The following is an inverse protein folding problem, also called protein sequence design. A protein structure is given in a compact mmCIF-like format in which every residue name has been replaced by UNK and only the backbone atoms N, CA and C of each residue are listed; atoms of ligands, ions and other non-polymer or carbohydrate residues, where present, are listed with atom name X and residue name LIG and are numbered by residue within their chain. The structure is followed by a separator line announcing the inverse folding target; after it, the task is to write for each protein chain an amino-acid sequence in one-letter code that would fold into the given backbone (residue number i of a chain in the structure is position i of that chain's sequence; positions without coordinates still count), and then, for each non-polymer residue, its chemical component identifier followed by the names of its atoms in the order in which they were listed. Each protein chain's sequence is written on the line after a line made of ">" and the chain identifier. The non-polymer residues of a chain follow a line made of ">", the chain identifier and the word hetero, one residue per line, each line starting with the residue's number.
data_IF_293925093849
#
_entry.id   IF_293925093849
#
_cell.length_a   1.000
_cell.length_b   1.000
_cell.length_c   1.000
_cell.angle_alpha   90.00
_cell.angle_beta   90.00
_cell.angle_gamma   90.00
#
_symmetry.space_group_name_H-M   'P 1'
#
loop_
_entity.id
_entity.type
_entity.pdbx_description
1 polymer ?
#
# COMPACT_ATOMS: atom_id res chain seq x y z
N UNK A 1 0.09 -30.29 -4.00
CA UNK A 1 0.00 -29.44 -2.35
C UNK A 1 -1.38 -29.33 -1.95
N UNK A 2 -2.24 -29.80 -0.51
CA UNK A 2 -3.15 -28.83 -0.19
C UNK A 2 -3.11 -27.84 0.39
N UNK A 3 -3.63 -26.77 -0.46
CA UNK A 3 -2.81 -25.10 -0.21
C UNK A 3 -3.90 -25.00 1.25
N UNK A 4 -4.91 -25.50 1.30
CA UNK A 4 -5.78 -25.09 2.63
C UNK A 4 -5.36 -25.70 3.78
N UNK A 5 -4.93 -26.82 3.61
CA UNK A 5 -4.51 -27.45 5.27
C UNK A 5 -3.00 -26.94 5.19
N UNK A 6 -1.97 -26.41 4.38
CA UNK A 6 -0.57 -25.80 4.36
C UNK A 6 -1.13 -24.71 5.03
N UNK A 7 -2.13 -23.76 4.35
CA UNK A 7 -2.21 -22.71 5.33
C UNK A 7 -2.48 -22.16 6.90
N UNK A 8 -3.22 -23.01 7.40
CA UNK A 8 -3.93 -24.11 8.30
C UNK A 8 -3.18 -25.14 9.58
N UNK A 9 -1.53 -24.98 8.62
CA UNK A 9 -1.05 -25.78 9.73
C UNK A 9 -0.40 -25.04 10.59
N UNK A 10 0.04 -23.73 10.04
CA UNK A 10 1.15 -22.37 11.60
C UNK A 10 0.97 -21.24 10.76
N UNK A 11 0.87 -19.98 11.64
CA UNK A 11 1.25 -18.86 10.75
C UNK A 11 2.61 -18.30 11.17
N UNK A 12 3.19 -18.45 10.06
CA UNK A 12 5.03 -18.58 10.43
C UNK A 12 5.72 -18.02 9.18
N UNK A 13 6.57 -17.22 9.15
CA UNK A 13 7.26 -16.68 8.03
C UNK A 13 8.10 -18.02 6.89
N UNK A 14 7.97 -18.94 7.79
CA UNK A 14 8.60 -20.16 6.92
C UNK A 14 8.04 -20.86 6.29
N UNK A 15 6.30 -21.22 6.67
CA UNK A 15 4.95 -21.70 5.93
C UNK A 15 4.68 -20.52 5.15
N UNK A 16 4.92 -19.28 5.12
CA UNK A 16 4.43 -18.00 4.10
C UNK A 16 5.15 -17.95 3.26
N UNK A 17 6.37 -18.22 3.09
CA UNK A 17 7.55 -18.81 2.29
C UNK A 17 7.58 -19.34 1.36
N UNK A 18 7.24 -21.22 1.85
CA UNK A 18 7.09 -22.29 1.71
C UNK A 18 5.85 -22.04 0.91
N UNK A 19 4.69 -21.34 0.73
CA UNK A 19 3.51 -21.68 -0.08
C UNK A 19 3.70 -20.35 -1.00
N UNK A 20 4.50 -19.41 -1.24
CA UNK A 20 5.75 -18.18 -1.63
C UNK A 20 6.06 -19.20 -2.76
N UNK A 21 6.61 -19.81 -2.72
CA UNK A 21 7.89 -21.03 -3.51
C UNK A 21 7.09 -21.83 -4.01
N UNK A 22 5.84 -22.01 -3.79
CA UNK A 22 4.63 -23.16 -3.97
C UNK A 22 4.17 -22.77 -5.30
N UNK A 23 3.93 -21.53 -5.01
CA UNK A 23 2.95 -20.61 -6.12
C UNK A 23 3.83 -20.43 -7.26
N UNK A 24 5.07 -19.81 -6.91
CA UNK A 24 6.33 -19.74 -8.16
C UNK A 24 5.65 -18.31 -9.34
N UNK A 25 5.51 -19.16 -10.28
CA UNK A 25 5.16 -18.22 -11.19
C UNK A 25 4.32 -18.60 -12.17
N UNK A 26 3.75 -19.75 -11.77
CA UNK A 26 1.57 -19.97 -11.51
C UNK A 26 0.87 -18.64 -11.47
N UNK A 27 0.37 -18.10 -12.41
CA UNK A 27 -0.76 -18.02 -12.54
C UNK A 27 -2.29 -18.77 -11.67
N UNK A 28 -2.06 -19.58 -12.13
CA UNK A 28 -3.20 -20.87 -11.95
C UNK A 28 -3.14 -20.92 -10.12
N UNK A 29 -1.87 -21.50 -9.97
CA UNK A 29 -1.56 -21.34 -8.75
C UNK A 29 -1.78 -20.27 -7.24
N UNK A 30 -1.90 -19.34 -8.14
CA UNK A 30 -2.01 -17.65 -7.60
C UNK A 30 -3.42 -17.88 -7.16
N UNK A 31 -4.43 -18.06 -8.76
CA UNK A 31 -5.69 -17.68 -8.58
C UNK A 31 -6.25 -18.76 -7.28
N UNK A 32 -5.22 -20.19 -7.07
CA UNK A 32 -6.34 -20.48 -6.42
C UNK A 32 -5.75 -19.83 -4.51
N UNK A 33 -4.70 -19.71 -4.03
CA UNK A 33 -4.28 -18.92 -3.10
C UNK A 33 -5.47 -17.83 -3.26
N UNK A 34 -5.24 -16.80 -4.04
CA UNK A 34 -5.96 -15.55 -4.00
C UNK A 34 -7.76 -16.04 -4.01
N UNK A 35 -8.15 -17.23 -4.48
CA UNK A 35 -9.65 -17.50 -4.02
C UNK A 35 -9.98 -17.92 -2.57
N UNK A 36 -8.94 -18.66 -1.93
CA UNK A 36 -8.64 -19.15 -0.64
C UNK A 36 -8.53 -17.51 0.53
N UNK A 37 -7.70 -16.15 0.07
CA UNK A 37 -7.88 -15.29 0.61
C UNK A 37 -9.35 -14.54 0.52
N UNK A 38 -10.24 -14.80 -0.53
CA UNK A 38 -11.23 -13.95 -0.70
C UNK A 38 -12.52 -14.69 -0.34
N UNK A 39 -12.39 -15.67 -0.28
CA UNK A 39 -13.74 -16.44 -0.22
C UNK A 39 -14.27 -17.47 0.86
N UNK A 40 -12.91 -17.64 1.62
CA UNK A 40 -12.83 -19.09 2.31
C UNK A 40 -13.09 -18.21 4.32
N UNK A 41 -13.09 -19.64 4.86
CA UNK A 41 -13.43 -19.27 6.38
C UNK A 41 -12.47 -18.17 7.09
N UNK A 42 -12.48 -17.10 7.62
CA UNK A 42 -12.05 -16.41 8.47
C UNK A 42 -10.36 -16.68 8.49
N UNK A 43 -10.27 -17.69 9.54
CA UNK A 43 -8.76 -18.10 9.35
C UNK A 43 -7.79 -18.10 8.52
N UNK A 44 -8.83 -18.84 7.28
CA UNK A 44 -7.89 -19.38 6.08
C UNK A 44 -7.62 -17.81 5.60
N UNK A 45 -8.86 -17.22 5.27
CA UNK A 45 -8.42 -15.45 4.73
C UNK A 45 -7.54 -14.84 5.21
N UNK A 46 -7.17 -14.69 6.25
CA UNK A 46 -6.19 -14.06 7.48
C UNK A 46 -4.55 -14.76 7.16
N UNK A 47 -4.71 -15.99 7.13
CA UNK A 47 -3.55 -16.43 6.50
C UNK A 47 -3.15 -16.05 5.07
N UNK A 48 -3.81 -16.62 3.86
CA UNK A 48 -3.52 -16.61 2.95
C UNK A 48 -3.33 -14.80 2.95
N UNK A 49 -3.36 -14.42 3.38
CA UNK A 49 -3.25 -12.26 3.27
C UNK A 49 -1.73 -12.35 3.06
N UNK A 50 -1.02 -13.06 3.90
CA UNK A 50 0.67 -13.13 3.87
C UNK A 50 1.40 -12.95 2.69
N UNK A 51 1.09 -14.34 2.14
CA UNK A 51 1.63 -15.19 0.71
C UNK A 51 1.17 -14.24 -0.18
N UNK A 52 -0.47 -14.04 -0.22
CA UNK A 52 -0.48 -13.38 -1.10
C UNK A 52 -0.49 -11.99 -1.60
N UNK A 53 0.07 -11.24 -0.48
CA UNK A 53 0.99 -9.83 -0.77
C UNK A 53 2.54 -10.14 -1.37
N UNK A 54 3.28 -11.43 -0.54
CA UNK A 54 4.70 -11.58 -1.53
C UNK A 54 4.60 -12.42 -2.86
N UNK A 55 3.95 -13.08 -3.12
CA UNK A 55 3.24 -13.24 -4.64
C UNK A 55 3.41 -11.94 -5.23
N UNK A 56 2.62 -11.62 -5.14
CA UNK A 56 2.46 -9.86 -5.81
C UNK A 56 3.27 -9.22 -6.08
N UNK A 57 4.42 -9.78 -4.75
CA UNK A 57 5.39 -8.46 -4.89
C UNK A 57 6.45 -9.03 -5.83
N UNK A 58 6.64 -10.44 -5.55
CA UNK A 58 7.04 -11.07 -6.94
C UNK A 58 6.96 -10.91 -7.98
N UNK A 59 5.38 -11.06 -8.30
CA UNK A 59 5.00 -11.21 -9.75
C UNK A 59 3.63 -10.18 -10.16
N UNK A 60 4.41 -8.81 -9.84
CA UNK A 60 3.05 -7.86 -10.14
C UNK A 60 1.96 -7.89 -10.93
N UNK A 61 2.45 -9.03 -11.80
CA UNK A 61 1.60 -9.23 -12.67
C UNK A 61 0.53 -10.08 -12.26
N UNK A 62 0.48 -10.65 -11.46
CA UNK A 62 -0.40 -11.95 -10.85
C UNK A 62 -1.92 -10.81 -10.29
N UNK A 63 -1.88 -9.86 -9.98
CA UNK A 63 -2.82 -8.74 -9.51
C UNK A 63 -3.25 -8.27 -10.37
N UNK A 64 -3.26 -8.28 -11.33
CA UNK A 64 -3.42 -7.34 -12.61
C UNK A 64 -5.55 -7.96 -13.29
N UNK A 65 -5.77 -8.82 -13.09
CA UNK A 65 -7.14 -9.49 -13.42
C UNK A 65 -7.52 -9.53 -12.23
N UNK A 66 -7.35 -9.09 -10.82
CA UNK A 66 -7.68 -9.12 -9.73
C UNK A 66 -8.24 -7.40 -8.42
N UNK A 67 -7.71 -6.58 -9.50
CA UNK A 67 -8.22 -5.22 -8.76
C UNK A 67 -9.10 -5.17 -8.50
N UNK A 68 -10.40 -5.45 -9.23
CA UNK A 68 -12.04 -5.07 -8.47
C UNK A 68 -12.38 -5.85 -7.55
N UNK A 69 -11.72 -7.30 -7.55
CA UNK A 69 -11.76 -8.45 -6.33
C UNK A 69 -11.19 -8.06 -4.84
N UNK A 70 -10.26 -7.39 -5.25
CA UNK A 70 -8.80 -6.64 -4.17
C UNK A 70 -9.99 -5.54 -3.82
N UNK A 71 -10.19 -4.61 -3.98
CA UNK A 71 -10.56 -3.19 -3.79
C UNK A 71 -12.61 -3.83 -3.03
N UNK A 72 -12.96 -4.60 -4.03
CA UNK A 72 -14.65 -4.67 -3.30
C UNK A 72 -13.94 -5.95 -1.94
N UNK A 73 -13.15 -6.31 -1.74
CA UNK A 73 -12.61 -7.04 -0.25
C UNK A 73 -12.42 -6.00 0.37
N UNK A 74 -11.90 -5.03 0.39
CA UNK A 74 -11.49 -3.79 1.35
C UNK A 74 -12.46 -3.11 1.39
N UNK A 75 -13.54 -3.34 0.94
CA UNK A 75 -14.94 -2.66 1.70
C UNK A 75 -15.88 -3.82 2.30
N UNK A 76 -15.51 -4.76 2.52
CA UNK A 76 -16.23 -5.62 3.74
C UNK A 76 -16.03 -5.12 5.24
N UNK A 77 -17.18 -5.04 5.89
CA UNK A 77 -17.43 -4.45 7.24
C UNK A 77 -16.60 -5.27 7.91
N UNK A 78 -15.83 -5.11 9.26
CA UNK A 78 -15.23 -5.81 9.98
C UNK A 78 -14.29 -6.66 9.50
N UNK A 79 -13.54 -6.31 8.18
CA UNK A 79 -12.37 -6.86 8.01
C UNK A 79 -11.18 -7.04 8.83
N UNK A 80 -10.75 -7.68 9.18
CA UNK A 80 -8.97 -8.42 9.71
C UNK A 80 -7.86 -7.68 9.23
N UNK A 81 -7.33 -6.93 10.25
CA UNK A 81 -5.97 -6.34 10.21
C UNK A 81 -4.96 -7.02 9.19
N UNK A 82 -4.91 -8.28 9.09
CA UNK A 82 -4.11 -8.90 8.62
C UNK A 82 -4.65 -8.78 6.68
N UNK A 83 -5.55 -8.91 6.66
CA UNK A 83 -6.07 -8.59 4.95
C UNK A 83 -5.73 -7.07 4.89
N UNK A 84 -6.34 -6.57 5.39
CA UNK A 84 -6.14 -4.86 5.38
C UNK A 84 -4.62 -4.52 5.45
N UNK A 85 -4.04 -5.18 5.61
CA UNK A 85 -2.23 -4.22 5.84
C UNK A 85 -1.69 -5.56 4.37
N UNK A 86 -1.56 -6.61 4.44
CA UNK A 86 -1.21 -7.25 3.26
C UNK A 86 -1.84 -6.63 2.04
N UNK A 87 -3.31 -6.31 1.70
CA UNK A 87 -3.52 -5.62 0.63
C UNK A 87 -3.51 -4.83 0.41
N UNK A 88 -2.96 -3.52 1.27
CA UNK A 88 -2.03 -2.53 0.67
C UNK A 88 -0.81 -2.96 0.68
N UNK A 89 0.04 -3.19 1.34
CA UNK A 89 1.24 -3.91 1.52
C UNK A 89 1.94 -4.52 0.08
N UNK A 90 0.72 -5.26 -0.53
CA UNK A 90 0.73 -5.21 -2.15
C UNK A 90 0.64 -4.08 -3.01
N UNK A 91 0.08 -3.90 -2.93
CA UNK A 91 -0.42 -1.75 -3.18
C UNK A 91 0.81 -1.08 -3.69
N UNK A 92 1.67 -1.20 -2.50
CA UNK A 92 3.02 -0.37 -2.84
C UNK A 92 4.19 -0.74 -4.06
N UNK A 93 3.51 -1.86 -4.69
CA UNK A 93 4.52 -2.77 -5.68
C UNK A 93 4.10 -3.08 -6.94
N UNK A 94 3.03 -2.16 -7.23
CA UNK A 94 2.67 -2.58 -8.38
C UNK A 94 2.07 -1.25 -8.91
N UNK A 95 1.71 -0.84 -10.53
CA UNK A 95 1.05 -0.10 -10.73
C UNK A 95 -0.27 -0.15 -10.67
N UNK A 96 -1.14 0.76 -10.13
CA UNK A 96 -2.81 0.43 -10.16
C UNK A 96 -3.25 0.87 -11.30
N UNK A 97 -4.24 0.45 -11.95
CA UNK A 97 -4.64 0.57 -13.27
C UNK A 97 -5.60 2.03 -12.56
N UNK A 98 -5.90 3.13 -13.82
CA UNK A 98 -6.17 4.58 -13.64
C UNK A 98 -7.68 4.27 -13.06
N UNK A 99 -8.57 3.46 -13.17
CA UNK A 99 -10.32 3.25 -12.85
C UNK A 99 -10.24 2.99 -11.55
N UNK A 100 -9.15 2.85 -10.80
CA UNK A 100 -9.34 1.92 -9.01
C UNK A 100 -8.25 3.08 -8.83
N UNK A 101 -7.66 4.06 -8.98
CA UNK A 101 -6.61 5.00 -8.42
C UNK A 101 -7.18 5.94 -7.63
N UNK A 102 -8.25 6.25 -7.86
CA UNK A 102 -9.43 7.62 -7.11
C UNK A 102 -10.41 6.10 -5.56
N UNK A 103 -10.47 5.38 -6.14
CA UNK A 103 -11.17 4.46 -4.63
C UNK A 103 -10.08 3.85 -3.81
N UNK A 104 -8.90 3.68 -4.50
CA UNK A 104 -7.39 3.41 -3.64
C UNK A 104 -7.02 4.53 -2.74
N UNK A 105 -7.30 5.36 -3.52
CA UNK A 105 -6.98 6.89 -2.70
C UNK A 105 -7.71 6.90 -1.17
N UNK A 106 -9.41 7.01 -1.82
CA UNK A 106 -9.91 7.22 -0.32
C UNK A 106 -9.87 6.52 0.21
N UNK A 107 -9.55 4.89 0.43
CA UNK A 107 -9.30 3.89 1.11
C UNK A 107 -8.16 4.29 1.80
N UNK A 108 -6.99 4.44 1.71
CA UNK A 108 -5.53 4.98 1.69
C UNK A 108 -5.84 6.00 2.30
N UNK A 109 -6.55 7.10 2.30
CA UNK A 109 -6.73 8.53 3.46
C UNK A 109 -7.83 7.77 4.45
N UNK A 110 -8.51 7.31 4.54
CA UNK A 110 -9.55 6.43 5.42
C UNK A 110 -8.90 5.99 6.24
N UNK A 111 -7.80 4.83 5.80
CA UNK A 111 -6.65 4.07 7.01
C UNK A 111 -5.96 5.25 7.76
N UNK A 112 -5.50 6.23 6.84
CA UNK A 112 -4.21 6.98 7.41
C UNK A 112 -4.76 8.17 8.55
N UNK A 113 -6.29 8.97 7.60
CA UNK A 113 -6.95 9.66 8.95
C UNK A 113 -7.56 8.68 10.10
N UNK A 114 -8.05 7.29 10.67
CA UNK A 114 -8.48 6.40 11.46
C UNK A 114 -7.82 6.65 12.55
N UNK A 115 -7.91 6.90 13.76
CA UNK A 115 -7.62 6.51 14.76
C UNK A 115 -7.49 5.48 15.44
N UNK A 116 -8.25 4.01 14.96
CA UNK A 116 -8.00 2.60 15.34
C UNK A 116 -7.37 2.14 14.63
N UNK A 117 -6.66 2.57 13.36
CA UNK A 117 -6.22 1.87 12.37
C UNK A 117 -4.87 1.34 12.97
N UNK A 118 -4.83 0.01 12.81
CA UNK A 118 -3.10 -0.52 13.13
C UNK A 118 -1.95 0.06 12.09
N UNK A 119 -1.12 0.67 12.81
CA UNK A 119 -0.02 1.71 12.35
C UNK A 119 0.66 1.40 10.59
N UNK A 120 0.74 -0.44 10.96
CA UNK A 120 1.48 -0.99 9.77
C UNK A 120 0.15 -0.86 8.60
N UNK A 121 -0.83 -0.35 8.69
CA UNK A 121 -1.88 -0.20 7.82
C UNK A 121 -1.82 1.01 7.37
N UNK A 122 -1.67 2.42 8.75
CA UNK A 122 -1.42 4.17 8.16
C UNK A 122 -0.23 4.05 7.17
N UNK A 123 0.91 3.37 7.77
CA UNK A 123 2.52 3.36 6.87
C UNK A 123 2.28 2.91 5.80
N UNK A 124 1.44 1.91 5.38
CA UNK A 124 1.61 1.27 3.78
C UNK A 124 0.57 2.34 3.17
N UNK A 125 -0.31 3.01 3.62
CA UNK A 125 -1.42 3.59 3.14
C UNK A 125 -0.52 4.79 2.34
N UNK A 126 0.11 5.54 3.49
CA UNK A 126 0.67 6.57 3.32
C UNK A 126 1.95 6.40 2.20
N UNK A 127 2.53 5.80 1.82
CA UNK A 127 3.25 4.63 1.03
C UNK A 127 2.54 4.57 -0.28
N UNK A 128 1.53 4.21 -0.42
CA UNK A 128 0.70 4.04 -1.78
C UNK A 128 0.02 5.43 -1.96
N UNK A 129 -0.55 6.63 -1.02
CA UNK A 129 -0.86 7.84 -1.75
C UNK A 129 -0.04 8.69 -1.79
N UNK A 130 2.03 8.61 -1.63
CA UNK A 130 2.67 8.92 -1.99
C UNK A 130 3.01 8.43 -3.58
N UNK A 131 3.19 7.22 -4.12
CA UNK A 131 3.39 6.74 -5.04
C UNK A 131 2.26 7.52 -5.97
N UNK A 132 0.92 7.84 -5.80
CA UNK A 132 -0.36 8.08 -6.74
C UNK A 132 0.27 9.67 -6.64
N UNK A 133 0.63 10.22 -5.30
CA UNK A 133 1.04 12.31 -5.63
C UNK A 133 2.21 11.85 -6.72
N UNK A 134 2.64 11.40 -7.05
CA UNK A 134 3.52 11.55 -8.37
C UNK A 134 2.85 11.92 -9.64
N UNK A 135 1.48 11.23 -9.71
CA UNK A 135 0.73 11.41 -11.39
C UNK A 135 -0.67 12.15 -10.01
N UNK A 136 -0.83 12.84 -9.21
CA UNK A 136 -1.80 13.75 -8.78
C UNK A 136 -1.19 13.98 -7.19
N UNK A 137 -0.20 15.19 -8.00
CA UNK A 137 0.52 16.54 -6.97
C UNK A 137 -0.58 17.11 -6.22
N UNK A 138 -1.77 17.25 -6.81
CA UNK A 138 -3.02 17.75 -5.79
C UNK A 138 -2.91 17.28 -4.80
N UNK A 139 -2.99 16.04 -4.45
CA UNK A 139 -3.60 15.66 -3.25
C UNK A 139 -2.19 15.30 -1.94
N UNK A 140 -1.16 16.26 -2.15
CA UNK A 140 0.23 16.25 -0.83
C UNK A 140 -0.20 17.48 -0.19
N UNK A 141 -1.17 18.68 -0.21
CA UNK A 141 -1.60 19.25 0.92
C UNK A 141 -2.24 18.67 1.82
N UNK A 142 -3.23 17.83 1.06
CA UNK A 142 -3.99 16.82 2.59
C UNK A 142 -3.03 15.94 3.07
N UNK A 143 -2.36 15.27 2.39
CA UNK A 143 -1.43 14.32 3.07
C UNK A 143 -0.85 14.61 4.34
N UNK A 144 -0.16 16.14 4.11
CA UNK A 144 0.76 16.64 4.94
C UNK A 144 0.09 17.06 5.82
N UNK A 145 -1.47 17.90 5.88
CA UNK A 145 -2.12 17.67 7.16
C UNK A 145 -2.23 16.59 7.66
N UNK A 146 -2.73 15.53 6.95
CA UNK A 146 -3.00 14.06 7.99
C UNK A 146 -1.60 13.82 8.73
N UNK A 147 -0.64 13.48 7.89
CA UNK A 147 0.80 13.78 8.46
C UNK A 147 0.67 14.13 10.12
N UNK A 148 0.50 15.84 9.85
CA UNK A 148 0.92 16.70 10.91
C UNK A 148 0.03 16.44 12.24
N UNK A 149 -1.40 16.22 11.68
CA UNK A 149 -2.55 15.34 12.86
C UNK A 149 -1.85 14.38 13.52
N UNK A 150 -1.39 13.41 12.74
CA UNK A 150 -0.80 11.92 13.11
C UNK A 150 0.00 12.13 13.81
N UNK A 151 1.03 12.75 13.78
CA UNK A 151 2.42 12.89 13.93
C UNK A 151 2.32 12.97 15.88
N UNK A 152 1.84 13.24 16.22
CA UNK A 152 2.43 13.40 17.98
C UNK A 152 1.67 11.80 18.75
N UNK A 153 1.09 11.40 18.27
CA UNK A 153 0.17 10.13 18.30
C UNK A 153 0.55 9.17 17.84
N UNK A 154 1.90 9.17 17.14
CA UNK A 154 2.00 8.08 16.63
C UNK A 154 3.72 7.22 16.76
N UNK A 155 3.31 6.00 16.55
CA UNK A 155 4.83 5.38 16.80
C UNK A 155 5.86 5.88 15.56
N UNK A 156 7.54 5.58 16.06
CA UNK A 156 8.55 5.96 15.21
C UNK A 156 8.57 5.32 14.26
N UNK A 157 7.96 4.02 13.66
CA UNK A 157 7.84 3.83 12.31
C UNK A 157 6.94 4.65 11.35
N UNK A 158 5.73 5.23 12.29
CA UNK A 158 5.41 6.35 11.43
C UNK A 158 5.80 7.19 11.19
N UNK A 159 6.31 8.21 12.00
CA UNK A 159 6.87 9.31 11.78
C UNK A 159 8.28 9.06 11.15
N UNK A 160 9.07 7.97 11.07
CA UNK A 160 10.10 7.43 9.97
C UNK A 160 9.63 7.74 8.45
N UNK A 161 8.31 6.79 8.38
CA UNK A 161 7.70 7.25 6.96
C UNK A 161 7.13 8.35 6.39
N UNK A 162 6.85 9.34 7.77
CA UNK A 162 5.72 10.25 7.25
C UNK A 162 7.27 11.75 6.61
N UNK A 163 8.29 11.57 7.86
CA UNK A 163 9.58 12.32 7.64
C UNK A 163 10.29 11.92 5.87
N UNK A 164 10.19 10.99 5.64
CA UNK A 164 10.70 10.14 4.15
C UNK A 164 10.13 10.97 3.03
N UNK A 165 8.78 10.59 2.95
CA UNK A 165 7.57 11.10 2.40
C UNK A 165 7.80 12.92 1.65
N UNK A 166 7.75 13.33 2.81
CA UNK A 166 7.71 14.80 3.59
C UNK A 166 9.16 15.38 2.63
N UNK A 167 10.01 14.65 2.73
CA UNK A 167 11.53 15.07 2.24
C UNK A 167 11.70 14.96 0.69
N UNK A 168 10.86 13.81 0.74
CA UNK A 168 10.46 13.76 -0.73
C UNK A 168 9.99 15.11 -1.89
N UNK A 169 9.47 15.54 -1.08
CA UNK A 169 8.76 16.78 -2.01
C UNK A 169 8.90 17.96 -1.85
N UNK A 170 10.33 17.88 -0.68
CA UNK A 170 11.05 19.20 -0.65
C UNK A 170 11.98 18.91 -1.31
N UNK A 171 12.48 17.95 -1.72
CA UNK A 171 13.70 17.86 -2.99
C UNK A 171 12.96 18.17 -4.42
N UNK A 172 12.06 18.47 -4.78
CA UNK A 172 11.26 18.51 -5.94
C UNK A 172 11.54 19.84 -6.16
N UNK A 173 11.07 20.11 -4.87
CA UNK A 173 10.77 21.91 -5.22
C UNK A 173 12.28 22.77 -5.13
N UNK A 174 13.15 22.39 -4.58
CA UNK A 174 14.22 22.92 -4.68
C UNK A 174 15.11 22.62 -5.77
N UNK A 175 14.77 21.57 -6.47
CA UNK A 175 15.32 21.54 -7.84
C UNK A 175 14.84 21.82 -9.29
N UNK A 176 13.57 22.81 -9.25
CA UNK A 176 12.95 23.24 -9.82
C UNK A 176 13.33 25.06 -9.66
N UNK A 177 13.97 25.60 -8.63
CA UNK A 177 14.47 26.56 -8.80
C UNK A 177 16.04 27.03 -9.31
N UNK A 178 16.68 25.75 -9.66
CA UNK A 178 18.11 26.37 -9.80
C UNK A 178 18.21 26.67 -11.14
N UNK A 179 17.26 27.01 -12.13
CA UNK A 179 17.14 27.31 -13.09
C UNK A 179 16.84 29.41 -13.64
N UNK A 180 16.79 29.93 -12.86
CA UNK A 180 16.08 31.30 -13.00
C UNK A 180 17.25 32.29 -12.37
N UNK A 181 18.17 32.44 -13.29
CA UNK A 181 19.27 33.42 -12.59
C UNK A 181 18.56 34.48 -12.38
N UNK A 182 19.43 35.15 -11.48
CA UNK A 182 18.80 36.69 -10.86
C UNK A 182 18.60 37.99 -12.08
N UNK A 183 17.66 38.39 -12.50
CA UNK A 183 17.68 39.39 -13.11
C UNK A 183 18.26 40.69 -12.50
N UNK A 184 19.18 41.14 -13.22
CA UNK A 184 20.16 42.25 -12.42
C UNK A 184 19.02 43.50 -12.85
N UNK A 185 18.54 43.80 -11.97
CA UNK A 185 18.02 45.12 -11.56
C UNK A 185 18.92 46.71 -12.03
N UNK A 186 18.83 46.60 -13.37
CA UNK A 186 19.14 48.26 -13.81
C UNK A 186 18.72 49.51 -13.08
N UNK A 187 19.56 50.01 -11.96
CA UNK A 187 18.71 51.05 -11.93
C UNK A 187 19.18 52.05 -13.22
N UNK A 188 18.01 52.66 -14.05
CA UNK A 188 18.61 54.59 -14.49
C UNK A 188 18.30 55.36 -13.58
N UNK A 189 19.21 56.18 -13.44
CA UNK A 189 19.58 57.26 -12.83
C UNK A 189 18.03 58.37 -13.68
#
# INVERSE_FOLDING_TARGET
>A
MNLRNELLKEHSKAQCNKIVQWVGDSEKRFEDLFNLFLNDVYRVNQRAAWPVSYCVIAHPKFIKNYFEKLIKNLHKPNLHDAIKRNSIRLLQHVDIPEKFQGEIMEICFGYVASQSEPVAVKVFSLTVLGNLAKKYPEIIPEIKVLIDEQLPHQSAGFKSRSQKLLKSWENKLSGHYTGLTPYSVFFCR
#
